data_IF_252663470312
#
_entry.id   IF_252663470312
#
_cell.length_a   1.000
_cell.length_b   1.000
_cell.length_c   1.000
_cell.angle_alpha   90.00
_cell.angle_beta   90.00
_cell.angle_gamma   90.00
#
_symmetry.space_group_name_H-M   'P 1'
#
loop_
_entity.id
_entity.type
_entity.pdbx_description
1 polymer ?
#
# COMPACT_ATOMS: atom_id res chain seq x y z
N UNK A 1 -48.69 14.47 -22.49
CA UNK A 1 -48.59 15.77 -23.24
C UNK A 1 -47.68 16.80 -22.72
N UNK A 2 -46.85 17.18 -23.61
CA UNK A 2 -46.82 17.87 -24.53
C UNK A 2 -44.87 17.54 -24.54
N UNK A 3 -45.15 17.20 -25.66
CA UNK A 3 -44.45 17.55 -27.23
C UNK A 3 -43.18 17.97 -27.32
N UNK A 4 -41.85 16.94 -27.91
CA UNK A 4 -41.05 17.64 -28.68
C UNK A 4 -41.19 18.42 -29.55
N UNK A 5 -40.29 19.00 -30.56
CA UNK A 5 -39.58 18.90 -31.58
C UNK A 5 -38.05 19.58 -31.12
N UNK A 6 -37.04 18.77 -31.90
CA UNK A 6 -36.87 18.31 -33.08
C UNK A 6 -35.28 18.55 -33.47
N UNK A 7 -34.33 18.02 -33.75
CA UNK A 7 -33.15 17.91 -34.42
C UNK A 7 -32.47 18.68 -34.82
N UNK A 8 -30.84 19.51 -34.32
CA UNK A 8 -29.88 19.37 -35.41
C UNK A 8 -28.32 18.68 -34.83
N UNK A 9 -27.92 17.91 -35.57
CA UNK A 9 -26.67 17.02 -35.98
C UNK A 9 -26.00 18.08 -35.68
N UNK A 10 -24.10 17.53 -34.48
CA UNK A 10 -23.48 18.35 -34.37
C UNK A 10 -22.77 17.06 -33.84
N UNK A 11 -21.76 16.42 -34.71
CA UNK A 11 -21.08 15.71 -34.90
C UNK A 11 -19.84 16.58 -34.07
N UNK A 12 -19.14 16.29 -32.88
CA UNK A 12 -17.85 16.53 -32.53
C UNK A 12 -17.34 15.82 -32.95
N UNK A 13 -16.18 16.23 -34.23
CA UNK A 13 -15.31 16.05 -34.44
C UNK A 13 -13.90 16.54 -34.34
N UNK A 14 -13.38 16.61 -32.34
CA UNK A 14 -12.39 17.28 -32.14
C UNK A 14 -10.78 16.31 -33.08
N UNK A 15 -10.15 17.17 -33.75
CA UNK A 15 -9.28 16.43 -34.12
C UNK A 15 -7.82 17.29 -33.41
N UNK A 16 -7.69 15.89 -32.47
CA UNK A 16 -6.35 16.15 -31.43
C UNK A 16 -4.86 16.75 -32.48
N UNK A 17 -4.56 17.81 -33.25
CA UNK A 17 -3.35 17.99 -33.80
C UNK A 17 -1.94 17.90 -32.67
N UNK A 18 -1.65 17.32 -32.45
CA UNK A 18 -0.49 17.15 -31.90
C UNK A 18 0.94 18.03 -32.31
N UNK A 19 0.82 19.35 -31.58
CA UNK A 19 1.44 20.66 -31.62
C UNK A 19 2.64 20.48 -31.05
N UNK A 20 3.84 20.54 -32.35
CA UNK A 20 4.82 20.43 -32.08
C UNK A 20 5.53 21.01 -30.95
N UNK A 21 6.01 21.25 -29.84
CA UNK A 21 6.36 21.75 -28.72
C UNK A 21 7.99 22.33 -28.73
N UNK A 22 8.20 23.75 -28.82
CA UNK A 22 9.21 24.14 -28.95
C UNK A 22 9.73 24.35 -28.16
N UNK A 23 11.02 23.88 -27.89
CA UNK A 23 12.02 24.18 -26.12
C UNK A 23 12.58 25.43 -26.69
N UNK A 24 11.61 26.86 -25.87
CA UNK A 24 12.23 27.78 -25.36
C UNK A 24 12.88 27.23 -24.10
N UNK A 25 14.59 27.66 -24.61
CA UNK A 25 15.21 27.25 -23.63
C UNK A 25 15.65 28.72 -22.41
N UNK A 26 14.55 28.89 -21.55
CA UNK A 26 15.15 29.79 -20.43
C UNK A 26 15.62 29.24 -19.56
N UNK A 27 17.06 29.87 -19.32
CA UNK A 27 18.08 29.98 -18.50
C UNK A 27 17.89 30.35 -17.36
N UNK A 28 16.87 29.87 -16.18
CA UNK A 28 16.84 29.92 -15.01
C UNK A 28 17.04 28.76 -14.14
N UNK A 29 17.58 28.64 -13.57
CA UNK A 29 17.88 27.46 -12.46
C UNK A 29 16.83 27.27 -11.48
N UNK A 30 14.93 26.98 -11.68
CA UNK A 30 14.52 26.81 -10.90
C UNK A 30 14.79 25.65 -10.07
N UNK A 31 15.57 25.52 -9.13
CA UNK A 31 15.93 24.60 -8.25
C UNK A 31 14.42 23.81 -8.19
N UNK A 32 13.97 22.70 -8.07
CA UNK A 32 12.81 21.93 -7.86
C UNK A 32 13.22 21.24 -6.85
N UNK A 33 12.60 22.51 -5.95
CA UNK A 33 12.83 22.01 -4.16
C UNK A 33 11.49 21.11 -3.64
N UNK A 34 10.70 20.49 -4.50
CA UNK A 34 9.41 20.06 -4.23
C UNK A 34 9.44 18.87 -4.85
N UNK A 35 9.70 17.91 -4.34
CA UNK A 35 8.85 17.10 -4.03
C UNK A 35 9.64 16.02 -2.54
N UNK A 36 10.55 16.49 -1.79
CA UNK A 36 11.80 15.63 -0.93
C UNK A 36 10.73 16.20 0.33
N UNK A 37 9.05 16.67 0.58
CA UNK A 37 8.54 17.33 1.75
C UNK A 37 7.94 16.80 2.23
N UNK A 38 7.26 15.47 1.80
CA UNK A 38 6.57 14.60 2.64
C UNK A 38 6.68 13.72 3.56
N UNK A 39 7.80 14.03 3.51
CA UNK A 39 8.42 13.12 4.76
C UNK A 39 9.36 13.65 5.57
N UNK A 40 9.38 14.91 5.10
CA UNK A 40 10.41 16.03 6.19
C UNK A 40 10.12 16.38 7.62
N UNK A 41 10.73 15.36 8.51
CA UNK A 41 10.89 15.67 9.81
C UNK A 41 11.60 16.41 10.47
N UNK A 42 11.63 17.73 10.33
CA UNK A 42 12.48 18.69 10.83
C UNK A 42 12.39 18.51 12.27
N UNK A 43 13.45 19.26 13.31
CA UNK A 43 13.05 19.28 14.46
C UNK A 43 11.78 20.00 14.94
N UNK A 44 10.99 19.69 15.85
CA UNK A 44 9.74 20.51 16.34
C UNK A 44 9.67 20.57 18.44
N UNK A 45 9.38 21.50 18.42
CA UNK A 45 9.17 21.88 20.00
C UNK A 45 8.05 21.29 20.37
N UNK A 46 8.28 20.34 21.59
CA UNK A 46 7.32 19.53 22.52
C UNK A 46 5.72 20.42 22.13
N UNK A 47 6.09 21.25 22.84
CA UNK A 47 5.23 22.74 23.14
C UNK A 47 4.25 22.65 21.82
N UNK A 48 4.83 22.55 20.79
CA UNK A 48 3.59 22.75 19.42
C UNK A 48 3.30 21.58 18.39
N UNK A 49 3.77 20.45 19.30
CA UNK A 49 3.16 19.07 18.62
C UNK A 49 2.07 18.56 19.27
N UNK A 50 1.44 17.91 18.60
CA UNK A 50 -0.02 17.55 19.37
C UNK A 50 0.76 15.78 19.76
N UNK A 51 0.82 15.77 21.50
CA UNK A 51 1.06 14.37 21.92
C UNK A 51 0.03 14.25 22.90
N UNK A 52 -0.77 13.59 22.99
CA UNK A 52 -1.70 13.49 24.13
C UNK A 52 -1.02 12.11 24.88
N UNK A 53 -0.68 11.97 25.93
CA UNK A 53 0.08 11.47 27.04
C UNK A 53 -0.86 10.74 27.72
N UNK A 54 -0.97 9.92 28.07
CA UNK A 54 -1.59 9.31 29.15
C UNK A 54 -1.08 8.24 30.23
N UNK A 55 -1.82 8.45 31.59
CA UNK A 55 -0.87 7.07 32.47
C UNK A 55 -1.25 5.53 32.05
N UNK A 56 -0.68 4.84 33.10
CA UNK A 56 -0.53 3.70 32.74
C UNK A 56 -2.38 3.61 33.16
N UNK A 57 -3.07 4.27 34.37
CA UNK A 57 -4.06 3.98 34.78
C UNK A 57 -5.42 4.37 33.90
N UNK A 58 -5.36 5.49 32.91
CA UNK A 58 -6.02 5.55 31.77
C UNK A 58 -6.41 4.49 31.05
N UNK A 59 -5.61 3.38 30.80
CA UNK A 59 -5.22 2.01 30.15
C UNK A 59 -5.78 0.83 30.47
N UNK A 60 -6.28 0.89 31.70
CA UNK A 60 -6.28 -0.28 32.19
C UNK A 60 -8.12 -1.01 31.74
N UNK A 61 -8.42 -0.39 30.87
CA UNK A 61 -9.84 -0.62 29.97
C UNK A 61 -9.46 -0.98 28.64
N UNK A 62 -8.21 -1.15 28.12
CA UNK A 62 -8.26 -1.62 26.80
C UNK A 62 -7.09 -2.88 26.53
N UNK A 63 -7.34 -3.28 25.04
CA UNK A 63 -6.39 -4.27 24.96
C UNK A 63 -5.44 -4.93 25.49
N UNK A 64 -5.36 -6.78 25.72
CA UNK A 64 -4.37 -7.40 26.71
C UNK A 64 -2.84 -7.12 26.02
N UNK A 65 -2.63 -6.84 24.76
CA UNK A 65 -1.30 -6.64 24.56
C UNK A 65 -0.47 -5.05 25.19
N UNK A 66 0.65 -5.44 25.16
CA UNK A 66 2.01 -4.11 26.03
C UNK A 66 2.06 -3.28 25.24
N UNK A 67 2.27 -3.84 23.66
CA UNK A 67 2.62 -3.04 22.44
C UNK A 67 1.98 -2.27 22.24
N UNK A 68 0.36 -2.58 22.14
CA UNK A 68 -0.56 -1.69 22.12
C UNK A 68 -0.85 -0.64 23.21
N UNK A 69 -0.49 -0.93 24.24
CA UNK A 69 -0.80 -0.37 25.71
C UNK A 69 0.41 1.01 25.42
N UNK A 70 1.57 0.29 25.30
CA UNK A 70 3.01 1.47 24.69
C UNK A 70 2.49 2.73 23.86
N UNK A 71 2.02 2.35 22.75
CA UNK A 71 1.46 3.15 21.64
C UNK A 71 0.42 4.30 21.95
N UNK A 72 -0.53 3.61 22.99
CA UNK A 72 -1.63 4.32 23.53
C UNK A 72 -0.91 5.63 24.35
N UNK A 73 -0.19 4.84 25.48
CA UNK A 73 0.34 5.86 26.42
C UNK A 73 1.05 6.96 26.11
N UNK A 74 2.31 6.52 24.85
CA UNK A 74 2.41 7.25 24.20
C UNK A 74 2.33 8.56 23.43
N UNK A 75 0.97 8.06 23.18
CA UNK A 75 0.30 8.71 22.06
C UNK A 75 0.69 9.15 20.84
N UNK A 76 0.63 7.60 20.10
CA UNK A 76 1.39 6.95 18.64
C UNK A 76 -0.16 6.86 18.13
N UNK A 77 -0.93 5.84 19.13
CA UNK A 77 -2.21 5.95 18.24
C UNK A 77 -3.61 5.71 19.34
N UNK A 78 -4.78 6.16 18.69
CA UNK A 78 -6.16 5.62 19.08
C UNK A 78 -7.09 4.89 18.29
N UNK A 79 -7.98 4.57 19.31
CA UNK A 79 -8.43 3.62 18.60
C UNK A 79 -9.84 4.87 18.38
N UNK A 80 -10.47 4.21 16.85
CA UNK A 80 -11.21 5.14 16.23
C UNK A 80 -13.23 4.25 16.61
N UNK A 81 -12.78 2.74 16.55
CA UNK A 81 -13.87 2.23 16.75
C UNK A 81 -12.75 0.50 16.53
N UNK A 82 -13.80 -0.70 17.25
CA UNK A 82 -13.21 -2.01 16.44
C UNK A 82 -12.65 -2.34 15.50
N UNK A 83 -11.41 -2.50 15.48
CA UNK A 83 -10.42 -2.56 14.48
C UNK A 83 -10.28 -1.61 13.97
N UNK A 84 -10.27 -0.25 13.76
CA UNK A 84 -9.66 0.90 13.43
C UNK A 84 -9.22 1.85 14.05
N UNK A 85 -8.05 2.38 14.08
CA UNK A 85 -7.22 3.30 14.41
C UNK A 85 -6.78 4.58 13.89
N UNK A 86 -6.32 5.68 14.84
CA UNK A 86 -6.46 7.19 14.13
C UNK A 86 -4.82 6.93 14.22
N UNK A 87 -3.90 7.08 13.49
CA UNK A 87 -2.31 7.55 14.11
C UNK A 87 -2.18 9.01 14.50
N UNK A 88 -1.42 9.00 15.31
CA UNK A 88 -1.19 10.46 15.70
C UNK A 88 0.37 10.88 15.51
N UNK A 89 0.89 12.39 15.32
CA UNK A 89 1.74 12.85 14.91
C UNK A 89 3.24 11.91 15.33
N UNK A 90 3.31 11.58 16.59
CA UNK A 90 4.76 10.46 16.29
C UNK A 90 4.41 9.38 15.87
N UNK A 91 3.05 8.49 15.64
CA UNK A 91 2.64 7.35 14.78
C UNK A 91 2.61 7.56 13.60
N UNK A 92 2.04 8.78 13.12
CA UNK A 92 2.73 9.04 11.89
C UNK A 92 4.07 8.79 10.76
N UNK A 93 5.16 9.67 12.33
CA UNK A 93 6.52 9.69 11.75
C UNK A 93 7.33 8.52 11.64
N UNK A 94 6.98 7.95 12.76
CA UNK A 94 7.21 5.92 12.39
C UNK A 94 7.26 6.01 11.60
N UNK A 95 5.61 5.79 11.40
CA UNK A 95 5.36 5.12 9.93
C UNK A 95 5.79 5.56 8.85
N UNK A 96 5.96 7.13 8.47
CA UNK A 96 6.92 7.44 7.52
C UNK A 96 8.26 6.97 7.36
N UNK A 97 8.60 6.89 8.01
CA UNK A 97 10.20 6.64 8.61
C UNK A 97 10.37 4.58 7.84
N UNK A 98 8.96 4.12 8.30
CA UNK A 98 9.16 2.51 7.17
C UNK A 98 8.53 2.21 6.38
N UNK A 99 8.14 3.32 6.16
CA UNK A 99 7.51 3.70 4.28
C UNK A 99 8.39 3.80 3.50
N UNK A 100 9.50 5.03 4.03
CA UNK A 100 11.11 5.02 3.14
C UNK A 100 11.77 4.04 3.11
N UNK A 101 11.91 3.35 4.03
CA UNK A 101 12.69 2.08 4.05
C UNK A 101 12.19 1.06 3.35
N UNK A 102 11.07 0.99 2.94
CA UNK A 102 10.25 -0.04 2.03
C UNK A 102 10.68 0.73 1.18
N UNK A 103 10.34 2.14 0.50
CA UNK A 103 10.61 2.75 -0.68
C UNK A 103 11.92 2.24 -0.98
N UNK A 104 13.02 2.59 -0.61
CA UNK A 104 14.49 2.78 -1.11
C UNK A 104 15.07 1.17 -1.41
N UNK A 105 14.30 0.28 -0.45
CA UNK A 105 14.36 -1.47 -1.38
C UNK A 105 13.70 -1.62 -2.42
N UNK A 106 12.16 -1.11 -2.46
CA UNK A 106 11.94 -1.64 -3.56
C UNK A 106 12.20 -0.50 -4.94
N UNK A 107 12.67 0.51 -4.82
CA UNK A 107 13.11 0.99 -5.81
C UNK A 107 14.59 0.03 -6.51
N UNK A 108 15.45 -0.27 -5.46
CA UNK A 108 16.41 -1.26 -5.32
C UNK A 108 16.07 -2.53 -6.09
N UNK A 109 14.90 -2.74 -6.48
CA UNK A 109 14.35 -3.51 -7.28
C UNK A 109 13.34 -3.25 -8.68
N UNK A 110 13.50 -2.29 -8.93
CA UNK A 110 13.24 -1.49 -10.20
C UNK A 110 11.80 -1.89 -9.95
N UNK A 111 11.06 -1.61 -8.69
CA UNK A 111 10.10 -1.30 -8.60
C UNK A 111 9.10 -0.11 -8.48
N UNK A 112 8.35 0.21 -9.25
CA UNK A 112 7.60 1.48 -9.79
C UNK A 112 6.11 1.52 -8.54
N UNK A 113 6.77 2.58 -7.62
CA UNK A 113 5.47 3.09 -6.93
C UNK A 113 4.26 3.96 -7.52
N UNK A 114 3.03 3.53 -7.32
CA UNK A 114 1.55 4.14 -7.56
C UNK A 114 0.76 3.76 -6.66
N UNK A 115 -0.15 3.99 -6.73
CA UNK A 115 -1.45 4.33 -5.95
C UNK A 115 -3.04 4.12 -6.59
N UNK A 116 -3.56 3.18 -6.15
CA UNK A 116 -4.84 2.32 -6.86
C UNK A 116 -5.79 3.19 -6.40
N UNK A 117 -7.25 3.50 -6.56
CA UNK A 117 -8.33 3.19 -5.57
C UNK A 117 -8.51 1.95 -4.39
N UNK A 118 -9.28 2.64 -3.27
CA UNK A 118 -9.55 1.96 -2.29
C UNK A 118 -11.19 0.92 -2.98
N UNK A 119 -12.09 2.37 -2.90
CA UNK A 119 -12.99 1.96 -3.13
C UNK A 119 -12.81 1.50 -4.89
N UNK A 120 -13.50 0.23 -5.14
CA UNK A 120 -13.21 -0.67 -6.36
C UNK A 120 -14.83 -0.92 -6.77
N UNK A 121 -15.35 -1.32 -7.85
CA UNK A 121 -16.56 -2.15 -8.75
C UNK A 121 -16.17 -3.72 -8.31
N UNK A 122 -17.83 -4.12 -8.04
CA UNK A 122 -17.37 -5.60 -7.46
C UNK A 122 -17.21 -6.56 -8.83
N UNK A 123 -17.24 -5.84 -10.01
CA UNK A 123 -17.60 -6.55 -11.38
C UNK A 123 -16.47 -7.34 -11.53
N UNK A 124 -14.91 -7.06 -11.35
CA UNK A 124 -13.65 -7.87 -11.24
C UNK A 124 -13.79 -8.82 -10.60
N UNK A 125 -14.17 -8.21 -9.23
CA UNK A 125 -13.95 -9.36 -8.19
C UNK A 125 -15.02 -10.81 -7.97
N UNK A 126 -15.90 -10.66 -8.67
CA UNK A 126 -17.11 -11.54 -9.49
C UNK A 126 -16.09 -12.27 -10.49
N UNK A 127 -15.99 -11.73 -11.56
CA UNK A 127 -15.10 -12.25 -12.66
C UNK A 127 -13.96 -13.68 -12.27
N UNK A 128 -13.33 -13.39 -10.87
CA UNK A 128 -12.74 -14.05 -10.17
C UNK A 128 -13.09 -14.80 -9.26
N UNK A 129 -13.78 -15.13 -8.92
CA UNK A 129 -15.01 -15.55 -7.94
C UNK A 129 -14.44 -15.26 -6.69
N UNK A 130 -13.85 -14.12 -6.59
CA UNK A 130 -13.15 -13.95 -5.05
C UNK A 130 -14.29 -13.09 -3.99
N UNK A 131 -15.46 -12.51 -4.58
CA UNK A 131 -16.49 -12.17 -4.09
C UNK A 131 -17.00 -13.35 -3.07
N UNK A 132 -17.22 -14.35 -3.85
CA UNK A 132 -17.32 -15.57 -2.93
C UNK A 132 -16.50 -16.03 -1.56
N UNK A 133 -15.66 -16.27 -2.35
CA UNK A 133 -14.03 -17.13 -1.72
C UNK A 133 -13.76 -15.87 -0.68
N UNK A 134 -13.91 -14.85 -0.86
CA UNK A 134 -13.58 -13.82 0.41
C UNK A 134 -15.32 -13.65 1.41
N UNK A 135 -15.99 -14.05 0.96
CA UNK A 135 -17.49 -14.45 1.85
C UNK A 135 -17.79 -12.69 2.87
N UNK A 136 -17.75 -12.95 3.72
CA UNK A 136 -18.21 -12.50 5.21
C UNK A 136 -16.93 -11.23 4.96
N UNK A 137 -16.47 -11.20 5.16
CA UNK A 137 -14.54 -10.89 4.79
C UNK A 137 -14.65 -9.41 3.82
N UNK A 138 -15.11 -9.49 3.00
CA UNK A 138 -14.99 -8.44 2.02
C UNK A 138 -16.27 -7.49 2.57
N UNK A 139 -16.39 -6.24 2.55
CA UNK A 139 -16.39 -5.42 2.63
C UNK A 139 -17.43 -4.57 1.20
N UNK A 140 -18.61 -4.83 1.53
CA UNK A 140 -19.32 -4.38 0.09
C UNK A 140 -20.54 -3.59 0.70
N UNK A 141 -21.49 -3.17 -0.81
CA UNK A 141 -22.25 -1.78 -0.69
C UNK A 141 -22.17 -1.41 -1.85
N UNK A 142 -23.50 -0.70 -1.71
CA UNK A 142 -24.21 0.11 -2.46
C UNK A 142 -24.09 1.39 -3.11
N UNK A 143 -23.52 2.14 -4.23
CA UNK A 143 -23.47 3.37 -4.66
C UNK A 143 -24.67 3.70 -4.43
N UNK A 144 -24.70 5.33 -4.74
CA UNK A 144 -26.18 5.93 -5.19
C UNK A 144 -26.78 5.59 -5.99
N UNK A 145 -26.20 5.20 -7.01
CA UNK A 145 -26.45 4.84 -8.53
C UNK A 145 -26.86 2.87 -8.21
N UNK A 146 -26.90 2.68 -6.86
CA UNK A 146 -27.26 1.16 -6.94
C UNK A 146 -25.81 0.00 -7.86
N UNK A 147 -24.83 0.53 -8.03
CA UNK A 147 -23.63 -0.21 -8.24
C UNK A 147 -23.10 -1.13 -7.16
N UNK A 148 -23.17 -2.11 -7.64
CA UNK A 148 -22.14 -2.80 -6.58
C UNK A 148 -20.73 -2.55 -6.37
N UNK A 149 -20.04 -2.32 -5.12
CA UNK A 149 -18.73 -1.72 -4.47
C UNK A 149 -17.79 -2.45 -3.64
N UNK A 150 -17.02 -2.20 -3.48
CA UNK A 150 -15.79 -3.24 -2.56
C UNK A 150 -15.00 -1.68 -2.09
N UNK A 151 -14.87 -2.08 -0.78
CA UNK A 151 -13.39 -1.64 0.03
C UNK A 151 -12.15 -2.54 -0.63
N UNK A 152 -11.32 -1.88 -1.01
CA UNK A 152 -10.18 -3.22 -1.09
C UNK A 152 -9.27 -3.62 -0.03
N UNK A 153 -9.58 -5.24 -0.23
CA UNK A 153 -8.78 -5.96 0.53
C UNK A 153 -7.63 -6.39 0.14
N UNK A 154 -7.32 -6.61 -1.30
CA UNK A 154 -6.00 -6.31 -1.93
C UNK A 154 -6.19 -6.02 -3.27
N UNK A 155 -5.25 -5.71 -4.21
CA UNK A 155 -5.51 -5.43 -5.07
C UNK A 155 -5.15 -5.82 -6.63
N UNK A 156 -5.18 -7.45 -6.88
CA UNK A 156 -4.67 -8.46 -7.60
C UNK A 156 -5.38 -8.49 -8.68
N UNK A 157 -6.88 -7.96 -8.81
CA UNK A 157 -7.75 -7.91 -10.06
C UNK A 157 -7.18 -6.31 -10.43
N UNK A 158 -7.38 -5.31 -9.77
CA UNK A 158 -7.18 -3.56 -10.22
C UNK A 158 -5.61 -3.54 -10.92
N UNK A 159 -5.09 -3.72 -10.55
CA UNK A 159 -3.32 -4.26 -11.16
C UNK A 159 -3.26 -4.73 -12.57
N UNK A 160 -3.91 -6.50 -12.28
CA UNK A 160 -4.11 -6.78 -13.59
C UNK A 160 -5.16 -6.32 -14.51
N UNK A 161 -6.03 -5.45 -14.33
CA UNK A 161 -6.40 -4.72 -15.30
C UNK A 161 -5.75 -3.55 -15.60
N UNK A 162 -4.85 -2.80 -14.78
CA UNK A 162 -4.35 -1.70 -15.08
C UNK A 162 -3.12 -1.79 -16.21
N UNK A 163 -2.45 -3.40 -15.83
CA UNK A 163 -1.02 -3.16 -16.55
C UNK A 163 -1.75 -4.12 -17.99
N UNK A 164 -2.71 -4.58 -18.06
CA UNK A 164 -3.07 -5.54 -19.03
C UNK A 164 -3.84 -4.40 -20.34
N UNK A 165 -4.11 -3.28 -19.79
CA UNK A 165 -4.97 -2.16 -20.70
C UNK A 165 -3.52 -1.45 -20.89
N UNK A 166 -2.43 -1.33 -20.49
CA UNK A 166 -1.13 -0.12 -20.89
C UNK A 166 0.14 -0.97 -21.49
N UNK A 167 -0.03 -2.90 -21.79
CA UNK A 167 1.15 -3.15 -22.01
C UNK A 167 0.92 -4.35 -22.81
N UNK A 168 0.92 -4.43 -23.95
CA UNK A 168 0.92 -5.24 -25.24
C UNK A 168 1.42 -6.32 -25.87
N UNK A 169 3.32 -5.42 -25.56
CA UNK A 169 4.55 -6.15 -25.92
C UNK A 169 5.16 -6.92 -24.67
N UNK A 170 6.04 -7.90 -24.60
CA UNK A 170 6.70 -9.11 -24.04
C UNK A 170 7.88 -8.10 -24.07
N UNK A 171 8.59 -7.43 -24.70
CA UNK A 171 9.49 -6.33 -24.70
C UNK A 171 9.13 -4.98 -23.54
N UNK A 172 8.14 -5.01 -22.69
CA UNK A 172 7.71 -4.25 -21.78
C UNK A 172 8.30 -4.65 -20.38
N UNK A 173 8.20 -6.29 -20.35
CA UNK A 173 8.83 -7.05 -19.32
C UNK A 173 9.75 -6.78 -19.15
N UNK A 174 10.17 -7.47 -17.56
CA UNK A 174 9.19 -7.26 -16.64
C UNK A 174 8.64 -6.16 -15.76
N UNK A 175 7.71 -6.17 -15.33
CA UNK A 175 7.09 -4.86 -14.57
C UNK A 175 6.88 -5.12 -13.26
N UNK A 176 7.31 -4.38 -12.64
CA UNK A 176 6.99 -4.53 -11.20
C UNK A 176 6.74 -3.25 -10.00
N UNK A 177 5.52 -3.23 -9.59
CA UNK A 177 4.58 -2.22 -9.28
C UNK A 177 4.09 -2.26 -8.26
N UNK A 178 4.34 -1.10 -7.39
CA UNK A 178 4.08 -1.40 -5.68
C UNK A 178 2.90 -0.50 -5.44
N UNK A 179 2.24 -0.30 -4.13
CA UNK A 179 1.65 0.49 -3.41
C UNK A 179 2.16 0.35 -1.66
N UNK A 180 1.93 1.90 -1.05
CA UNK A 180 1.57 1.38 0.30
C UNK A 180 0.61 2.18 0.66
N UNK A 181 -1.04 1.32 0.74
CA UNK A 181 -2.10 1.83 0.83
C UNK A 181 -2.91 1.21 2.14
N UNK A 182 -3.90 1.71 1.94
CA UNK A 182 -5.14 1.51 3.08
C UNK A 182 -5.76 -0.03 2.64
N UNK A 183 -6.34 -0.86 3.53
CA UNK A 183 -6.75 -2.16 3.51
C UNK A 183 -8.27 -2.15 3.87
N UNK A 184 -8.82 -3.26 4.04
CA UNK A 184 -9.89 -3.32 4.08
C UNK A 184 -10.29 -4.61 4.63
N UNK A 185 -10.44 -5.72 5.50
CA UNK A 185 -10.75 -6.45 5.41
C UNK A 185 -12.12 -6.55 7.05
N UNK A 186 -13.55 -7.02 6.82
CA UNK A 186 -14.50 -7.00 7.80
C UNK A 186 -14.11 -7.79 9.33
N UNK A 187 -13.13 -8.14 9.57
CA UNK A 187 -12.50 -8.98 10.81
C UNK A 187 -13.55 -9.51 11.76
N UNK A 188 -14.01 -10.58 11.75
CA UNK A 188 -15.77 -10.82 12.27
C UNK A 188 -14.96 -10.04 13.82
N UNK A 189 -13.85 -10.35 14.56
CA UNK A 189 -13.10 -10.59 15.93
C UNK A 189 -11.59 -9.64 16.08
N UNK A 190 -11.62 -8.21 15.52
CA UNK A 190 -10.09 -7.61 15.88
C UNK A 190 -9.64 -7.73 17.42
N UNK A 191 -8.43 -7.47 17.31
CA UNK A 191 -7.69 -7.90 18.90
C UNK A 191 -6.26 -7.87 18.30
N UNK A 192 -5.47 -7.66 19.34
CA UNK A 192 -4.43 -7.38 19.44
C UNK A 192 -3.83 -6.34 19.13
N UNK A 193 -4.86 -5.30 19.67
CA UNK A 193 -4.35 -3.74 18.71
C UNK A 193 -4.02 -3.58 17.04
N UNK A 194 -2.91 -3.29 16.76
CA UNK A 194 -2.55 -2.99 15.35
C UNK A 194 -2.56 -4.35 14.65
N UNK A 195 -2.31 -5.32 15.24
CA UNK A 195 -1.48 -6.80 14.40
C UNK A 195 -2.95 -7.64 14.15
N UNK A 196 -4.17 -6.92 14.45
CA UNK A 196 -5.48 -7.73 13.73
C UNK A 196 -6.39 -6.49 13.88
N UNK A 197 -7.03 -5.94 12.22
CA UNK A 197 -7.73 -5.05 12.58
C UNK A 197 -8.48 -5.32 11.15
N UNK A 198 -10.05 -4.12 10.99
CA UNK A 198 -10.58 -3.97 10.48
C UNK A 198 -9.95 -3.30 8.89
N UNK A 199 -9.26 -2.12 9.62
CA UNK A 199 -8.45 -1.48 8.42
C UNK A 199 -7.01 -1.32 8.50
N UNK A 200 -5.99 -1.65 7.78
CA UNK A 200 -4.44 -1.53 8.04
C UNK A 200 -4.06 -1.35 6.90
N UNK A 201 -2.63 -0.51 7.02
CA UNK A 201 -1.76 -0.15 5.71
C UNK A 201 -1.02 -1.35 5.40
N UNK A 202 -0.47 -1.44 4.07
CA UNK A 202 -0.47 -2.73 3.39
C UNK A 202 0.72 -2.22 2.34
N UNK A 203 2.25 -2.38 2.52
CA UNK A 203 2.71 -2.62 1.03
C UNK A 203 2.61 -3.84 -0.12
N UNK A 204 1.85 -3.67 -0.97
CA UNK A 204 1.51 -4.87 -1.97
C UNK A 204 2.36 -4.44 -3.24
N UNK A 205 3.29 -5.62 -3.50
CA UNK A 205 3.83 -5.66 -5.22
C UNK A 205 3.34 -6.31 -5.75
N UNK A 206 3.26 -6.12 -6.49
CA UNK A 206 2.47 -7.04 -8.31
C UNK A 206 3.62 -7.04 -8.88
N UNK A 207 4.12 -8.32 -9.55
CA UNK A 207 5.12 -8.40 -10.68
C UNK A 207 4.52 -9.09 -12.23
N UNK A 208 5.28 -8.63 -12.97
CA UNK A 208 4.55 -9.30 -14.38
C UNK A 208 5.80 -9.55 -15.38
N UNK A 209 6.12 -10.73 -15.38
CA UNK A 209 7.51 -11.67 -16.36
C UNK A 209 6.99 -12.53 -17.69
N UNK A 210 7.83 -12.54 -18.38
CA UNK A 210 7.48 -12.93 -19.82
C UNK A 210 7.10 -14.46 -19.57
N UNK A 211 8.22 -15.20 -18.63
CA UNK A 211 7.94 -16.40 -18.31
C UNK A 211 7.54 -17.05 -16.88
N UNK A 212 7.95 -17.72 -16.71
CA UNK A 212 7.54 -18.62 -14.98
C UNK A 212 8.96 -18.60 -14.50
N UNK A 213 9.86 -18.98 -15.09
CA UNK A 213 11.31 -18.91 -14.97
C UNK A 213 12.16 -17.63 -14.44
N UNK A 214 11.51 -16.55 -15.32
CA UNK A 214 11.78 -15.19 -15.33
C UNK A 214 10.96 -14.64 -13.97
N UNK A 215 9.89 -14.88 -13.63
CA UNK A 215 8.92 -14.47 -11.91
C UNK A 215 9.51 -15.47 -11.40
N UNK A 216 10.37 -16.55 -10.80
CA UNK A 216 10.69 -17.20 -10.18
C UNK A 216 12.69 -16.45 -9.70
N UNK A 217 12.89 -15.96 -10.53
CA UNK A 217 14.08 -14.96 -10.47
C UNK A 217 13.79 -13.33 -9.64
N UNK A 218 12.35 -13.14 -10.50
CA UNK A 218 11.78 -12.13 -10.01
C UNK A 218 11.47 -12.17 -8.45
N UNK A 219 10.67 -13.74 -8.25
CA UNK A 219 10.59 -13.56 -6.53
C UNK A 219 11.79 -13.92 -5.64
N UNK A 220 12.65 -14.12 -6.19
CA UNK A 220 14.26 -14.36 -5.29
C UNK A 220 14.67 -12.69 -4.97
N UNK A 221 14.57 -12.21 -5.69
CA UNK A 221 14.98 -10.60 -5.47
C UNK A 221 13.82 -9.86 -4.61
N UNK A 222 12.72 -10.44 -4.65
CA UNK A 222 12.00 -9.49 -4.14
C UNK A 222 11.70 -10.20 -2.55
N UNK A 223 12.25 -11.32 -2.88
CA UNK A 223 12.42 -11.97 -1.41
C UNK A 223 13.57 -11.57 -0.83
N UNK A 224 15.02 -11.23 -1.23
CA UNK A 224 16.16 -10.41 -1.07
C UNK A 224 15.72 -9.45 -0.56
N UNK A 225 14.94 -8.60 -1.14
CA UNK A 225 14.06 -6.69 -0.71
C UNK A 225 13.68 -6.90 0.73
N UNK A 226 12.75 -8.13 1.21
CA UNK A 226 12.11 -8.31 2.20
C UNK A 226 13.07 -8.35 3.43
N UNK A 227 14.59 -9.17 3.22
CA UNK A 227 15.09 -8.93 3.90
C UNK A 227 16.01 -8.35 4.33
N UNK A 228 16.40 -7.30 3.55
CA UNK A 228 16.96 -5.68 3.85
C UNK A 228 15.58 -5.01 4.75
N UNK A 229 14.65 -5.11 3.98
CA UNK A 229 13.53 -4.08 4.99
C UNK A 229 13.52 -4.75 6.33
N UNK A 230 13.77 -5.78 7.17
CA UNK A 230 13.50 -6.81 7.85
C UNK A 230 14.42 -6.08 8.52
N UNK A 231 15.95 -6.52 8.42
CA UNK A 231 17.45 -6.33 9.06
C UNK A 231 17.36 -4.57 9.02
N UNK A 232 16.70 -4.10 8.28
CA UNK A 232 16.71 -2.29 8.56
C UNK A 232 16.28 -1.59 9.39
N UNK A 233 14.80 -2.59 9.74
CA UNK A 233 14.06 -2.24 10.93
C UNK A 233 13.87 -2.38 12.08
N UNK A 234 14.63 -3.73 12.08
CA UNK A 234 14.60 -4.75 13.22
C UNK A 234 15.77 -4.32 13.97
N UNK A 235 17.15 -3.89 13.47
CA UNK A 235 18.71 -3.55 14.12
C UNK A 235 18.55 -4.50 15.19
N UNK A 236 18.99 -5.72 14.60
CA UNK A 236 18.42 -7.46 15.88
C UNK A 236 19.07 -7.20 17.29
N UNK A 237 20.16 -6.56 17.03
CA UNK A 237 21.74 -6.28 18.17
C UNK A 237 20.30 -5.80 19.71
N UNK A 238 19.68 -4.68 19.36
CA UNK A 238 18.87 -4.51 20.55
C UNK A 238 17.59 -4.87 21.04
N UNK A 239 17.46 -6.55 20.56
CA UNK A 239 16.12 -7.01 21.06
C UNK A 239 17.11 -8.40 21.99
N UNK A 240 16.47 -7.76 23.23
CA UNK A 240 17.72 -8.95 24.05
C UNK A 240 17.12 -10.49 23.40
N UNK A 241 15.87 -10.61 23.19
CA UNK A 241 15.06 -12.06 22.94
C UNK A 241 15.22 -12.54 21.83
N UNK A 242 16.07 -11.82 20.90
CA UNK A 242 16.47 -12.20 19.39
C UNK A 242 18.03 -12.14 19.34
N UNK A 243 18.96 -12.50 20.32
CA UNK A 243 20.35 -12.48 19.87
C UNK A 243 20.58 -13.42 18.62
N UNK A 244 19.84 -13.96 18.23
CA UNK A 244 19.86 -14.86 16.93
C UNK A 244 19.17 -14.66 16.24
N UNK A 245 19.76 -14.47 14.97
CA UNK A 245 18.77 -13.79 13.30
C UNK A 245 17.91 -14.95 13.37
N UNK A 246 16.86 -14.52 13.10
CA UNK A 246 15.38 -15.62 12.78
C UNK A 246 15.43 -16.03 11.63
N UNK A 247 16.01 -17.62 11.85
CA UNK A 247 16.23 -18.49 10.79
C UNK A 247 14.75 -18.79 10.00
N UNK A 248 13.56 -18.61 10.08
CA UNK A 248 12.34 -18.35 9.23
C UNK A 248 13.14 -17.06 7.70
N UNK A 249 13.94 -16.06 8.17
CA UNK A 249 14.52 -15.28 7.38
C UNK A 249 15.37 -16.37 6.34
N UNK A 250 16.36 -16.47 6.87
CA UNK A 250 17.15 -17.46 6.19
C UNK A 250 17.04 -17.73 4.62
N UNK A 251 17.93 -17.68 3.59
CA UNK A 251 18.12 -18.10 2.58
C UNK A 251 18.87 -19.42 2.86
N UNK A 252 17.86 -20.18 2.86
CA UNK A 252 18.35 -21.89 2.54
C UNK A 252 18.18 -21.99 0.92
N UNK A 253 19.36 -21.75 0.09
CA UNK A 253 19.58 -21.67 -0.89
C UNK A 253 19.11 -23.06 -1.24
N UNK A 254 17.57 -23.43 -2.16
CA UNK A 254 17.19 -24.28 -2.73
C UNK A 254 18.19 -24.41 -3.74
N UNK A 255 19.46 -24.90 -3.46
CA UNK A 255 20.68 -25.46 -4.54
C UNK A 255 19.63 -26.63 -5.12
N UNK A 256 19.47 -26.84 -6.62
CA UNK A 256 18.85 -27.65 -7.01
C UNK A 256 19.59 -29.60 -6.15
N UNK A 257 18.70 -30.04 -5.61
CA UNK A 257 18.94 -31.44 -5.49
C UNK A 257 18.54 -31.81 -6.36
N UNK A 258 19.36 -32.08 -7.36
CA UNK A 258 18.89 -32.88 -8.41
C UNK A 258 19.37 -33.99 -7.96
N UNK A 259 18.88 -35.26 -8.03
CA UNK A 259 19.60 -36.62 -7.43
C UNK A 259 18.86 -37.75 -7.71
N UNK A 260 18.51 -38.44 -8.42
CA UNK A 260 18.13 -40.02 -8.46
C UNK A 260 17.22 -39.98 -8.61
#
# INVERSE_FOLDING_TARGET
>A
MFSHPGTTSGAWRGRLECGRMQLIRSRGALRMRHIARAYSTGPMRLSRLFVPTCTADAIAATDTLDSLKLLWRGGYVRQSSSGTYSYLPIGLRVLNKMIRIIDEEMEAIDASRLEMPQLLPSVLWHKTGRVEAMGSELFRFKDRRGAEMILAPTHEEEVTKLIGAEIDSVKSLPVRVYQVGRKFRDEPRPRAGLLRTKEFLMKDLYTFDASAQEAASTYAEVRQAYHRIFHRLFHWSHIPSLLEKPTWIEVRNFANTGGG
#
